data_IF_244667694573
#
_entry.id   IF_244667694573
#
_cell.length_a   1.000
_cell.length_b   1.000
_cell.length_c   1.000
_cell.angle_alpha   90.00
_cell.angle_beta   90.00
_cell.angle_gamma   90.00
#
_symmetry.space_group_name_H-M   'P 1'
#
loop_
_entity.id
_entity.type
_entity.pdbx_description
1 polymer ?
#
# COMPACT_ATOMS: atom_id res chain seq x y z
N UNK A 1 -28.14 41.92 -8.01
CA UNK A 1 -26.48 41.16 -8.66
C UNK A 1 -25.85 40.54 -8.02
N UNK A 2 -25.46 39.47 -7.43
CA UNK A 2 -24.56 38.72 -7.13
C UNK A 2 -24.24 37.40 -6.26
N UNK A 3 -25.25 37.42 -5.56
CA UNK A 3 -24.82 36.26 -4.97
C UNK A 3 -24.86 34.83 -5.61
N UNK A 4 -25.51 34.61 -6.87
CA UNK A 4 -24.90 33.41 -7.49
C UNK A 4 -23.48 33.49 -7.83
N UNK A 5 -22.99 34.73 -8.41
CA UNK A 5 -21.51 34.64 -8.89
C UNK A 5 -20.53 34.09 -7.66
N UNK A 6 -20.81 34.91 -6.37
CA UNK A 6 -20.24 35.07 -5.40
C UNK A 6 -20.39 33.47 -4.34
N UNK A 7 -21.40 32.43 -4.69
CA UNK A 7 -21.36 30.98 -4.89
C UNK A 7 -20.35 30.16 -5.16
N UNK A 8 -20.40 30.36 -6.90
CA UNK A 8 -19.91 29.79 -7.67
C UNK A 8 -18.35 30.23 -7.49
N UNK A 9 -17.72 31.38 -7.13
CA UNK A 9 -16.45 31.57 -6.35
C UNK A 9 -16.05 30.77 -5.69
N UNK A 10 -16.91 31.19 -4.26
CA UNK A 10 -16.93 30.54 -3.51
C UNK A 10 -16.79 29.08 -3.59
N UNK A 11 -17.50 28.28 -4.52
CA UNK A 11 -17.10 26.72 -4.18
C UNK A 11 -15.93 26.44 -5.13
N UNK A 12 -15.76 26.83 -6.24
CA UNK A 12 -14.45 26.90 -6.85
C UNK A 12 -13.47 27.06 -6.25
N UNK A 13 -13.27 27.93 -5.23
CA UNK A 13 -12.21 28.51 -4.21
C UNK A 13 -11.96 27.08 -3.09
N UNK A 14 -13.22 26.48 -2.73
CA UNK A 14 -12.93 25.31 -1.89
C UNK A 14 -12.79 24.53 -2.51
N UNK A 15 -12.80 24.46 -4.13
CA UNK A 15 -12.63 22.86 -4.88
C UNK A 15 -11.08 22.88 -4.79
N UNK A 16 -11.05 24.13 -5.32
CA UNK A 16 -8.87 24.22 -5.66
C UNK A 16 -8.26 24.21 -4.32
N UNK A 17 -8.86 24.42 -3.48
CA UNK A 17 -8.48 24.51 -1.84
C UNK A 17 -8.38 22.69 -1.68
N UNK A 18 -9.81 21.78 -1.80
CA UNK A 18 -9.07 20.88 -1.48
C UNK A 18 -8.16 19.68 -2.63
N UNK A 19 -8.59 20.19 -3.77
CA UNK A 19 -7.35 19.74 -4.77
C UNK A 19 -5.88 20.06 -3.93
N UNK A 20 -5.46 21.17 -4.03
CA UNK A 20 -4.22 21.35 -3.37
C UNK A 20 -3.89 20.60 -2.24
N UNK A 21 -4.87 20.12 -1.43
CA UNK A 21 -4.84 19.22 -0.24
C UNK A 21 -4.66 17.84 -0.19
N UNK A 22 -4.62 17.35 -2.11
CA UNK A 22 -5.06 16.51 -2.23
C UNK A 22 -3.38 15.24 -1.85
N UNK A 23 -3.70 14.20 -1.45
CA UNK A 23 -2.50 13.30 -0.64
C UNK A 23 -2.98 12.07 -1.03
N UNK A 24 -1.95 11.28 -1.92
CA UNK A 24 -1.71 9.85 -2.47
C UNK A 24 -3.05 8.73 -1.49
N UNK A 25 -2.16 9.18 -0.02
CA UNK A 25 -2.82 8.88 1.15
C UNK A 25 -4.32 9.00 1.21
N UNK A 26 -4.85 10.23 1.37
CA UNK A 26 -5.90 10.87 1.42
C UNK A 26 -6.86 9.80 0.25
N UNK A 27 -6.22 9.81 -1.07
CA UNK A 27 -6.84 9.50 -2.06
C UNK A 27 -7.65 7.95 -2.08
N UNK A 28 -6.25 7.23 -1.01
CA UNK A 28 -6.42 5.92 -0.75
C UNK A 28 -7.23 5.22 0.13
N UNK A 29 -7.56 6.55 1.29
CA UNK A 29 -8.58 6.26 2.05
C UNK A 29 -9.91 6.36 1.55
N UNK A 30 -10.30 7.37 0.87
CA UNK A 30 -11.55 7.59 0.39
C UNK A 30 -11.67 6.50 -1.05
N UNK A 31 -10.35 5.72 -1.31
CA UNK A 31 -11.11 4.49 -1.92
C UNK A 31 -11.30 3.32 -1.10
N UNK A 32 -11.49 3.29 -0.03
CA UNK A 32 -10.91 2.31 0.74
C UNK A 32 -12.33 2.15 1.24
N UNK A 33 -12.98 3.36 2.03
CA UNK A 33 -14.13 3.64 2.26
C UNK A 33 -15.39 3.55 1.21
N UNK A 34 -15.31 3.62 0.12
CA UNK A 34 -16.41 3.30 -0.71
C UNK A 34 -16.13 1.94 -1.50
N UNK A 35 -15.07 0.93 -1.09
CA UNK A 35 -14.51 0.11 -1.89
C UNK A 35 -14.39 -0.33 -3.01
N UNK A 36 -13.85 1.03 -3.86
CA UNK A 36 -14.22 1.06 -5.11
C UNK A 36 -12.30 -0.36 -5.86
N UNK A 37 -12.41 -1.06 -6.63
CA UNK A 37 -11.34 -1.63 -7.27
C UNK A 37 -10.57 -0.38 -7.45
N UNK A 38 -9.42 -0.61 -7.28
CA UNK A 38 -8.02 -0.13 -7.51
C UNK A 38 -7.23 -0.85 -8.67
N UNK A 39 -6.37 -0.34 -9.67
CA UNK A 39 -5.03 -1.20 -10.36
C UNK A 39 -4.18 0.16 -9.68
N UNK A 40 -2.93 -0.72 -8.90
CA UNK A 40 -1.39 0.12 -8.24
C UNK A 40 -0.92 -0.62 -9.01
N UNK A 41 -0.22 0.60 -9.70
CA UNK A 41 1.30 0.32 -10.40
C UNK A 41 2.19 0.53 -9.68
N UNK A 42 3.50 0.00 -9.91
CA UNK A 42 4.57 0.08 -9.09
C UNK A 42 6.07 0.28 -9.52
N UNK A 43 7.14 0.44 -9.38
CA UNK A 43 8.42 0.39 -9.98
C UNK A 43 8.51 -0.84 -10.31
N UNK A 44 9.61 -1.09 -11.34
CA UNK A 44 9.66 -2.71 -11.90
C UNK A 44 8.82 -2.71 -12.99
N UNK A 45 7.52 -2.30 -13.36
CA UNK A 45 6.30 -2.81 -14.24
C UNK A 45 5.40 -3.84 -13.80
N UNK A 46 5.48 -3.56 -12.19
CA UNK A 46 4.32 -4.54 -11.24
C UNK A 46 3.16 -3.89 -11.12
N UNK A 47 2.18 -4.69 -11.19
CA UNK A 47 0.74 -4.42 -11.00
C UNK A 47 -0.20 -4.97 -10.55
N UNK A 48 -1.03 -4.59 -9.34
CA UNK A 48 -2.08 -4.71 -8.29
C UNK A 48 -3.14 -4.69 -8.72
N UNK A 49 -4.21 -5.63 -8.90
CA UNK A 49 -5.70 -5.28 -8.85
C UNK A 49 -6.35 -5.55 -7.79
N UNK A 50 -6.89 -4.62 -7.23
CA UNK A 50 -7.93 -5.05 -5.64
C UNK A 50 -8.80 -4.43 -5.21
N UNK A 51 -9.60 -4.16 -4.17
CA UNK A 51 -9.95 -3.57 -3.08
C UNK A 51 -9.04 -2.85 -1.99
N UNK A 52 -8.74 -1.30 -1.43
CA UNK A 52 -8.29 -0.92 -0.32
C UNK A 52 -8.40 -1.56 0.68
N UNK A 53 -7.85 -2.06 1.38
CA UNK A 53 -8.08 -2.61 2.71
C UNK A 53 -7.98 -1.63 4.33
N UNK A 54 -6.36 -1.52 3.56
CA UNK A 54 -6.10 -0.41 4.82
C UNK A 54 -4.95 0.57 4.13
N UNK A 55 -4.90 1.89 4.87
CA UNK A 55 -4.03 2.78 4.37
C UNK A 55 -3.17 3.24 5.75
N UNK A 56 -1.64 2.55 5.84
CA UNK A 56 -0.72 2.94 6.57
C UNK A 56 -0.03 4.06 6.49
N UNK A 57 0.68 4.70 7.20
CA UNK A 57 1.80 5.54 7.30
C UNK A 57 2.61 5.82 6.07
N UNK A 58 3.37 4.47 5.44
CA UNK A 58 4.54 4.27 4.09
C UNK A 58 3.87 3.08 2.98
N UNK A 59 2.58 3.11 3.72
CA UNK A 59 1.92 1.26 2.93
C UNK A 59 0.91 1.50 2.87
N UNK A 60 0.18 0.71 1.49
CA UNK A 60 -1.14 0.47 0.94
C UNK A 60 -1.50 -0.78 1.22
N UNK A 61 -2.55 -1.82 1.45
CA UNK A 61 -3.06 -2.99 2.04
C UNK A 61 -3.84 -3.44 1.15
N UNK A 62 -3.85 -4.27 -0.01
CA UNK A 62 -5.21 -4.70 -1.22
C UNK A 62 -5.40 -5.78 -1.05
N UNK A 63 -6.87 -5.90 -0.83
CA UNK A 63 -7.13 -7.32 -0.92
C UNK A 63 -7.39 -7.52 -2.37
N UNK A 64 -6.88 -8.96 -2.84
CA UNK A 64 -6.79 -9.54 -4.37
C UNK A 64 -7.22 -10.81 -4.15
N UNK A 65 -8.31 -11.04 -4.65
CA UNK A 65 -9.27 -12.49 -4.14
C UNK A 65 -9.24 -12.74 -3.09
N UNK A 66 -8.28 -14.39 -2.18
CA UNK A 66 -8.15 -14.62 -0.95
C UNK A 66 -6.71 -14.02 -0.55
N UNK A 67 -6.36 -13.24 -0.89
CA UNK A 67 -4.61 -12.57 -0.84
C UNK A 67 -4.49 -11.07 -0.46
N UNK A 68 -4.01 -10.77 0.82
CA UNK A 68 -3.57 -9.86 1.15
C UNK A 68 -2.40 -9.26 0.48
N UNK A 69 -1.99 -8.17 0.24
CA UNK A 69 -0.92 -7.74 -0.74
C UNK A 69 -0.73 -6.32 -0.02
N UNK A 70 0.25 -6.37 0.49
CA UNK A 70 0.85 -5.13 1.30
C UNK A 70 2.36 -4.24 -0.01
N UNK A 71 1.54 -2.92 -0.08
CA UNK A 71 2.28 -1.98 -0.88
C UNK A 71 2.83 -1.40 -0.45
N UNK A 72 4.31 -1.06 -0.40
CA UNK A 72 4.69 0.38 -0.09
C UNK A 72 4.94 1.10 -1.09
N UNK A 73 4.24 2.25 -0.35
CA UNK A 73 3.86 4.19 -0.86
C UNK A 73 4.90 4.15 -1.77
N UNK A 74 6.37 4.09 -1.58
CA UNK A 74 7.37 4.64 -1.96
C UNK A 74 7.92 3.47 -3.18
N UNK A 75 6.82 2.67 -3.06
CA UNK A 75 7.00 2.16 -4.82
C UNK A 75 5.80 2.36 -5.55
N UNK A 76 5.30 2.79 -5.62
CA UNK A 76 3.63 3.06 -6.51
C UNK A 76 4.12 4.31 -7.03
N UNK A 77 3.52 4.02 -8.10
CA UNK A 77 3.82 4.73 -9.54
C UNK A 77 2.41 5.71 -9.91
N UNK A 78 1.65 4.56 -10.03
CA UNK A 78 0.21 5.10 -10.24
C UNK A 78 -0.63 4.34 -9.74
N UNK A 79 -2.08 4.97 -9.17
CA UNK A 79 -3.04 4.60 -8.74
C UNK A 79 -4.59 4.83 -10.01
N UNK A 80 -5.19 3.96 -10.13
CA UNK A 80 -6.12 3.95 -11.63
C UNK A 80 -7.37 3.14 -10.75
N UNK A 81 -7.99 4.01 -11.34
CA UNK A 81 -9.62 3.30 -11.06
C UNK A 81 -10.01 3.07 -12.47
N UNK A 82 -11.36 2.32 -12.10
CA UNK A 82 -12.20 2.00 -13.08
C UNK A 82 -12.58 3.33 -14.08
N UNK A 83 -12.47 2.97 -15.49
CA UNK A 83 -13.57 4.21 -16.31
C UNK A 83 -14.64 4.54 -15.81
N UNK A 84 -15.35 5.84 -15.62
CA UNK A 84 -16.65 6.33 -15.38
C UNK A 84 -16.64 5.94 -13.51
N UNK A 85 -15.99 5.76 -12.95
CA UNK A 85 -15.83 5.72 -11.66
C UNK A 85 -15.40 7.64 -11.14
N UNK A 86 -16.69 7.71 -10.31
CA UNK A 86 -16.09 8.96 -9.77
C UNK A 86 -14.97 9.73 -9.02
N UNK A 87 -14.28 10.49 -9.37
CA UNK A 87 -12.65 10.51 -8.55
C UNK A 87 -13.11 10.76 -7.24
N UNK A 88 -11.51 9.86 -6.23
CA UNK A 88 -11.91 10.50 -5.31
C UNK A 88 -11.40 11.58 -4.71
N UNK A 89 -11.93 11.97 -3.33
CA UNK A 89 -11.36 12.88 -2.31
C UNK A 89 -9.75 12.44 -1.70
N UNK A 90 -9.31 13.53 -1.98
CA UNK A 90 -7.96 13.29 -1.80
C UNK A 90 -7.75 13.84 -0.61
N UNK A 91 -8.70 14.86 0.10
CA UNK A 91 -8.17 15.72 1.39
C UNK A 91 -8.39 14.42 2.60
N UNK A 92 -9.17 13.06 2.56
CA UNK A 92 -9.51 12.46 3.36
C UNK A 92 -8.15 12.39 4.55
N UNK A 93 -8.60 13.00 5.96
CA UNK A 93 -7.17 12.40 6.89
C UNK A 93 -7.13 10.94 7.47
N UNK A 94 -5.81 11.07 7.20
CA UNK A 94 -4.93 9.10 7.16
C UNK A 94 -4.95 9.54 8.73
N UNK A 95 -5.67 8.74 9.25
CA UNK A 95 -5.67 8.21 10.83
C UNK A 95 -4.66 7.12 11.48
N UNK A 96 -4.00 6.39 10.78
CA UNK A 96 -3.55 5.69 11.18
C UNK A 96 -1.58 5.70 11.26
N UNK A 97 -0.75 6.08 12.20
CA UNK A 97 0.18 6.01 11.85
C UNK A 97 1.12 4.62 11.92
N UNK A 98 0.69 3.39 11.39
CA UNK A 98 1.37 2.15 11.48
C UNK A 98 1.90 1.90 10.23
N UNK A 99 3.37 1.60 10.16
CA UNK A 99 4.41 1.38 9.50
C UNK A 99 4.71 0.33 9.14
N UNK A 100 5.00 -0.21 7.81
CA UNK A 100 5.22 -1.20 7.40
C UNK A 100 6.05 -2.32 8.09
N UNK A 101 7.05 -1.63 8.82
CA UNK A 101 8.09 -2.45 9.88
C UNK A 101 7.22 -2.36 10.98
N UNK A 102 6.42 -2.48 11.27
CA UNK A 102 5.81 -2.10 12.68
C UNK A 102 4.85 -3.63 12.19
N UNK A 103 4.09 -3.80 11.04
CA UNK A 103 3.51 -4.81 9.98
C UNK A 103 4.14 -5.54 9.82
N UNK A 104 5.42 -5.90 9.83
CA UNK A 104 6.06 -6.97 9.67
C UNK A 104 6.90 -7.24 10.64
N UNK A 105 6.98 -6.50 11.89
CA UNK A 105 7.23 -7.14 13.32
C UNK A 105 6.10 -7.85 13.94
N UNK A 106 4.97 -7.60 13.46
CA UNK A 106 3.80 -8.10 13.68
C UNK A 106 3.83 -9.81 13.38
N UNK A 107 3.71 -9.75 12.06
CA UNK A 107 4.43 -10.90 11.47
C UNK A 107 5.16 -11.91 11.82
N UNK A 108 6.40 -11.11 11.96
CA UNK A 108 7.74 -11.89 12.85
C UNK A 108 7.62 -12.52 14.00
N UNK A 109 6.67 -11.78 14.56
CA UNK A 109 5.83 -12.53 16.18
C UNK A 109 5.43 -13.31 16.07
N UNK A 110 4.53 -13.85 14.77
CA UNK A 110 4.02 -14.89 14.91
C UNK A 110 4.19 -16.08 13.88
N UNK A 111 5.75 -15.97 13.41
CA UNK A 111 6.71 -16.53 12.93
C UNK A 111 5.62 -16.61 10.82
N UNK A 112 4.81 -15.47 10.95
CA UNK A 112 4.70 -15.30 9.43
C UNK A 112 4.70 -15.44 8.43
N UNK A 113 4.81 -16.43 7.22
CA UNK A 113 5.52 -16.28 6.03
C UNK A 113 4.60 -15.24 4.91
N UNK A 114 6.00 -14.83 4.13
CA UNK A 114 5.29 -13.80 3.40
C UNK A 114 6.82 -14.20 1.89
N UNK A 115 5.87 -13.76 0.84
CA UNK A 115 6.94 -13.64 -0.75
C UNK A 115 6.75 -11.73 -0.86
N UNK A 116 8.50 -11.14 -0.59
CA UNK A 116 8.33 -10.28 -0.70
C UNK A 116 9.00 -10.20 -1.56
N UNK A 117 8.83 -8.99 -2.17
CA UNK A 117 9.47 -8.99 -3.92
C UNK A 117 10.07 -7.36 -3.68
N UNK A 118 11.29 -7.06 -4.33
CA UNK A 118 12.20 -6.05 -4.73
C UNK A 118 11.18 -4.54 -5.21
N UNK A 119 11.74 -3.42 -4.97
CA UNK A 119 10.80 -2.19 -5.91
C UNK A 119 11.30 -2.03 -7.22
N UNK A 120 12.93 -2.18 -7.62
CA UNK A 120 13.04 -1.99 -8.56
C UNK A 120 13.84 -2.83 -9.48
N UNK A 121 13.94 -4.23 -8.99
CA UNK A 121 14.58 -5.41 -9.76
C UNK A 121 13.89 -6.52 -10.12
N UNK A 122 12.15 -6.38 -9.64
CA UNK A 122 11.21 -7.80 -9.61
C UNK A 122 11.91 -8.79 -9.04
N UNK A 123 13.06 -8.69 -8.22
CA UNK A 123 13.71 -9.80 -7.39
C UNK A 123 12.64 -10.29 -6.21
N UNK A 124 12.68 -11.70 -5.47
CA UNK A 124 11.53 -11.87 -5.02
C UNK A 124 12.24 -13.21 -3.98
N UNK A 125 11.74 -12.77 -2.48
CA UNK A 125 11.84 -13.85 -1.25
C UNK A 125 11.48 -14.06 -0.56
N UNK A 126 10.73 -15.90 -0.74
CA UNK A 126 10.44 -16.11 0.09
C UNK A 126 10.50 -16.74 0.90
N UNK A 127 9.49 -16.74 2.17
CA UNK A 127 10.10 -17.06 3.74
C UNK A 127 9.80 -16.74 4.86
N UNK A 128 9.95 -17.61 5.71
CA UNK A 128 9.34 -17.01 7.37
C UNK A 128 10.27 -15.36 7.49
N UNK A 129 9.30 -14.55 8.04
CA UNK A 129 9.76 -13.36 8.88
C UNK A 129 10.29 -13.53 10.06
N UNK A 130 11.57 -13.77 10.30
CA UNK A 130 12.76 -14.03 11.45
C UNK A 130 12.04 -12.88 12.37
N UNK A 131 12.42 -11.63 11.70
CA UNK A 131 12.96 -10.35 12.84
C UNK A 131 12.61 -8.96 11.58
N UNK A 132 12.67 -7.69 12.48
CA UNK A 132 12.46 -6.53 11.52
C UNK A 132 13.88 -5.71 12.67
N UNK A 133 14.86 -5.55 12.16
CA UNK A 133 15.81 -4.13 12.21
C UNK A 133 15.32 -2.77 11.75
N UNK A 134 16.17 -1.95 12.20
CA UNK A 134 15.99 -0.57 11.99
C UNK A 134 15.71 -0.36 10.73
N UNK A 135 16.24 -0.81 9.54
CA UNK A 135 16.25 -0.90 8.64
C UNK A 135 16.15 -1.88 7.45
N UNK A 136 16.12 -2.92 8.00
CA UNK A 136 16.18 -4.23 7.77
C UNK A 136 14.84 -5.82 7.99
N UNK A 137 14.41 -6.52 6.98
CA UNK A 137 14.26 -7.07 7.41
C UNK A 137 14.65 -8.56 7.35
N UNK A 138 14.34 -9.63 8.15
CA UNK A 138 15.26 -10.68 8.19
C UNK A 138 14.73 -12.04 8.02
N UNK A 139 14.59 -12.49 6.52
CA UNK A 139 13.49 -13.74 6.31
C UNK A 139 14.27 -14.89 6.24
N UNK A 140 14.02 -16.35 6.64
CA UNK A 140 14.56 -17.28 6.46
C UNK A 140 13.91 -17.81 5.18
N UNK A 141 14.47 -18.11 4.27
CA UNK A 141 13.70 -18.55 2.98
C UNK A 141 14.03 -20.11 3.21
N UNK A 142 12.94 -20.28 1.92
CA UNK A 142 11.92 -21.40 1.54
C UNK A 142 13.09 -22.45 1.13
N UNK A 143 13.99 -22.17 0.18
CA UNK A 143 15.15 -22.68 -0.63
C UNK A 143 15.22 -23.76 0.42
N UNK A 144 15.98 -24.26 -0.44
CA UNK A 144 16.86 -26.50 0.10
C UNK A 144 17.95 -26.04 -0.65
N UNK A 145 18.97 -25.93 0.52
CA UNK A 145 18.79 -25.72 2.00
C UNK A 145 18.54 -24.03 2.51
N UNK A 146 18.02 -24.25 3.37
CA UNK A 146 17.20 -22.80 3.83
C UNK A 146 18.35 -22.36 4.32
N UNK A 147 18.29 -20.66 3.72
CA UNK A 147 19.50 -19.41 4.00
C UNK A 147 19.10 -18.51 4.41
N UNK A 148 19.49 -17.84 5.00
CA UNK A 148 19.41 -16.12 5.25
C UNK A 148 19.14 -15.41 5.13
N UNK A 149 18.03 -14.37 4.47
CA UNK A 149 18.01 -13.56 3.86
C UNK A 149 17.81 -12.24 4.56
N UNK A 150 18.59 -11.11 4.12
CA UNK A 150 18.27 -9.57 4.59
C UNK A 150 17.83 -9.16 3.39
N UNK A 151 16.36 -8.32 3.58
CA UNK A 151 16.33 -7.16 2.68
C UNK A 151 16.12 -5.92 3.04
N UNK A 152 16.70 -4.29 2.62
CA UNK A 152 16.66 -3.36 3.11
C UNK A 152 15.42 -3.28 3.05
N UNK A 153 14.53 -2.53 4.30
CA UNK A 153 13.34 -1.95 4.31
C UNK A 153 12.99 -0.98 3.36
N UNK A 154 13.70 0.05 2.38
CA UNK A 154 13.66 1.26 1.62
C UNK A 154 13.39 0.11 0.18
N UNK A 155 14.53 -0.95 0.15
CA UNK A 155 14.27 -1.79 -1.30
C UNK A 155 12.64 -2.56 -1.37
N UNK A 156 11.61 -2.48 -0.21
CA UNK A 156 10.92 -3.77 -0.26
C UNK A 156 9.72 -2.72 -1.54
N UNK A 157 8.95 -3.75 -2.05
CA UNK A 157 7.98 -2.93 -3.36
C UNK A 157 6.82 -3.97 -2.62
N UNK A 158 6.64 -4.89 -2.45
CA UNK A 158 5.57 -5.78 -2.18
C UNK A 158 5.52 -6.95 -1.37
N UNK A 159 4.46 -6.88 -0.67
CA UNK A 159 4.55 -8.32 0.42
C UNK A 159 3.42 -9.07 0.06
N UNK A 160 3.34 -9.86 -0.58
CA UNK A 160 1.59 -11.26 -0.01
C UNK A 160 2.06 -11.70 0.65
N UNK A 161 1.30 -12.06 1.27
CA UNK A 161 1.21 -13.24 3.02
C UNK A 161 0.99 -13.90 2.71
N UNK A 162 1.53 -15.12 2.93
CA UNK A 162 1.39 -16.05 2.95
C UNK A 162 0.50 -16.86 4.06
N UNK A 163 -0.47 -18.15 3.54
CA UNK A 163 -1.44 -18.87 4.64
C UNK A 163 -0.52 -19.30 5.22
N UNK A 164 -0.48 -19.17 6.73
CA UNK A 164 0.00 -20.52 7.47
C UNK A 164 0.29 -21.94 6.85
N UNK A 165 1.11 -22.13 6.63
CA UNK A 165 0.93 -24.12 6.43
C UNK A 165 0.45 -24.56 6.97
N UNK A 166 -0.95 -25.67 7.08
CA UNK A 166 -1.02 -26.19 8.26
C UNK A 166 -0.40 -27.36 8.22
N UNK A 167 0.51 -27.58 8.97
CA UNK A 167 1.19 -28.71 9.16
C UNK A 167 -0.06 -30.19 9.58
#
# INVERSE_FOLDING_TARGET
>A
MDDAARRRSRERWLRQQAEEETSLRGLLVDLAERGTPVAVNMRGGRRHCGIVRAVGADFVALAIGAADVIVALAAVTSVRTRPGEMPPLGHRPVTTSLRLAEVLTGLAAERGRALVTMSDAGDAVAGEVRSVGQDVVVLRTSSQPPATAYVPLDAVGDIVLQPASRA
#
